data_IF_470592986679
#
_entry.id   IF_470592986679
#
_cell.length_a   1.000
_cell.length_b   1.000
_cell.length_c   1.000
_cell.angle_alpha   90.00
_cell.angle_beta   90.00
_cell.angle_gamma   90.00
#
_symmetry.space_group_name_H-M   'P 1'
#
loop_
_entity.id
_entity.type
_entity.pdbx_description
1 polymer ?
#
# COMPACT_ATOMS: atom_id res chain seq x y z
N UNK A 1 -10.80 -8.93 -21.63
CA UNK A 1 -10.68 -9.54 -20.47
C UNK A 1 -9.24 -9.01 -20.09
N UNK A 2 -9.51 -8.94 -18.83
CA UNK A 2 -8.13 -8.19 -17.74
C UNK A 2 -7.37 -8.93 -16.77
N UNK A 3 -6.25 -8.47 -16.56
CA UNK A 3 -5.54 -9.63 -15.61
C UNK A 3 -6.21 -8.84 -14.15
N UNK A 4 -6.50 -9.85 -13.45
CA UNK A 4 -6.61 -9.89 -12.13
C UNK A 4 -6.08 -10.15 -11.20
N UNK A 5 -6.02 -9.14 -10.08
CA UNK A 5 -5.11 -8.80 -9.12
C UNK A 5 -5.47 -9.48 -7.52
N UNK A 6 -4.79 -10.58 -7.40
CA UNK A 6 -5.15 -11.34 -5.52
C UNK A 6 -3.75 -11.46 -4.91
N UNK A 7 -4.42 -11.25 -3.56
CA UNK A 7 -3.21 -11.09 -1.92
C UNK A 7 -2.48 -12.41 -2.36
N UNK A 8 -1.23 -12.33 -2.56
CA UNK A 8 0.02 -13.31 -1.94
C UNK A 8 0.30 -13.56 -0.94
N UNK A 9 0.49 -12.88 0.39
CA UNK A 9 0.37 -13.04 1.40
C UNK A 9 -0.80 -13.25 2.30
N UNK A 10 -0.30 -14.56 3.50
CA UNK A 10 -1.46 -15.22 4.38
C UNK A 10 -2.36 -14.39 4.88
N UNK A 11 -2.16 -12.90 4.99
CA UNK A 11 -3.34 -12.11 5.41
C UNK A 11 -4.04 -11.40 3.87
N UNK A 12 -5.29 -12.17 3.94
CA UNK A 12 -6.72 -11.73 2.93
C UNK A 12 -7.13 -11.10 2.42
N UNK A 13 -7.64 -10.07 3.77
CA UNK A 13 -8.16 -9.23 3.88
C UNK A 13 -7.70 -7.68 3.73
N UNK A 14 -8.65 -6.60 3.08
CA UNK A 14 -8.09 -5.37 2.93
C UNK A 14 -7.95 -4.58 4.51
N UNK A 15 -6.77 -5.05 4.81
CA UNK A 15 -6.91 -4.17 6.53
C UNK A 15 -6.04 -3.07 5.92
N UNK A 16 -5.65 -1.77 6.62
CA UNK A 16 -5.16 -0.84 6.54
C UNK A 16 -3.70 -0.76 6.40
N UNK A 17 -2.78 -2.05 7.08
CA UNK A 17 -1.17 -2.75 6.87
C UNK A 17 -1.24 -3.26 5.01
N UNK A 18 -2.30 -4.25 5.35
CA UNK A 18 -2.21 -4.69 3.37
C UNK A 18 -2.57 -3.73 2.32
N UNK A 19 -3.20 -2.87 2.61
CA UNK A 19 -3.33 -1.64 1.21
C UNK A 19 -4.87 -2.58 0.42
N UNK A 20 -5.96 -2.02 0.21
CA UNK A 20 -6.47 -2.07 -1.15
C UNK A 20 -5.38 -2.33 -2.38
N UNK A 21 -5.73 -3.21 -3.39
CA UNK A 21 -4.87 -3.20 -4.57
C UNK A 21 -5.03 -1.96 -4.92
N UNK A 22 -4.03 -0.70 -4.71
CA UNK A 22 -4.53 0.46 -5.27
C UNK A 22 -3.08 0.34 -6.36
N UNK A 23 -3.32 1.67 -7.59
CA UNK A 23 -2.28 1.65 -8.71
C UNK A 23 -0.99 1.66 -8.22
N UNK A 24 -0.66 2.22 -7.09
CA UNK A 24 0.96 2.12 -6.51
C UNK A 24 1.36 1.11 -5.79
N UNK A 25 0.51 -0.05 -5.39
CA UNK A 25 0.68 -1.03 -4.70
C UNK A 25 0.81 -2.15 -5.70
N UNK A 26 1.15 -2.22 -7.19
CA UNK A 26 1.04 -3.15 -8.44
C UNK A 26 2.48 -2.86 -8.68
N UNK A 27 3.13 -4.00 -8.94
CA UNK A 27 4.57 -3.85 -9.46
C UNK A 27 4.26 -4.60 -11.14
N UNK A 28 4.42 -4.18 -12.04
CA UNK A 28 4.67 -5.16 -12.89
C UNK A 28 6.06 -6.12 -13.53
N UNK A 29 5.61 -7.62 -13.20
CA UNK A 29 6.88 -8.45 -13.25
C UNK A 29 6.50 -9.54 -14.55
N UNK A 30 7.99 -9.22 -15.59
CA UNK A 30 7.67 -9.91 -16.35
C UNK A 30 6.11 -9.99 -17.65
N UNK A 31 5.52 -8.45 -17.63
CA UNK A 31 4.82 -8.51 -18.31
C UNK A 31 2.93 -8.64 -17.23
N UNK A 32 3.56 -9.22 -16.63
CA UNK A 32 1.97 -9.57 -15.12
C UNK A 32 2.06 -8.47 -14.18
N UNK A 33 0.48 -8.06 -14.09
CA UNK A 33 0.78 -7.16 -12.85
C UNK A 33 0.44 -7.86 -11.61
N UNK A 34 1.05 -7.92 -10.57
CA UNK A 34 1.57 -8.46 -9.29
C UNK A 34 0.97 -7.27 -8.31
N UNK A 35 0.24 -8.33 -6.90
CA UNK A 35 0.65 -7.19 -6.06
C UNK A 35 1.41 -7.11 -4.60
N UNK A 36 2.14 -5.76 -4.58
CA UNK A 36 2.96 -5.79 -3.55
C UNK A 36 2.22 -4.92 -2.53
N UNK A 37 2.81 -5.37 -1.15
CA UNK A 37 2.13 -4.67 -0.07
C UNK A 37 3.61 -3.45 -0.16
N UNK A 38 3.04 -2.19 0.10
CA UNK A 38 3.47 -0.98 0.75
C UNK A 38 2.91 -0.76 2.34
N UNK A 39 4.22 0.19 2.97
CA UNK A 39 4.20 0.32 4.39
C UNK A 39 3.27 1.46 4.46
N UNK A 40 2.34 1.93 5.22
CA UNK A 40 1.57 3.25 5.62
C UNK A 40 2.25 4.00 5.22
N UNK A 41 2.04 5.45 5.09
CA UNK A 41 2.59 6.44 4.60
C UNK A 41 2.92 7.23 6.57
N UNK A 42 3.98 7.66 6.64
CA UNK A 42 4.06 8.06 8.09
C UNK A 42 3.67 9.74 7.60
N UNK A 43 3.19 10.33 8.73
CA UNK A 43 2.46 11.83 8.79
C UNK A 43 3.78 12.75 9.48
N UNK A 44 5.09 12.69 9.41
CA UNK A 44 5.84 12.95 10.20
C UNK A 44 6.22 13.65 11.82
N UNK A 45 7.02 13.83 12.28
CA UNK A 45 6.76 14.62 13.58
C UNK A 45 6.34 15.69 13.59
N UNK A 46 5.11 16.21 14.60
CA UNK A 46 4.62 17.60 14.77
C UNK A 46 5.00 18.36 15.88
N UNK A 47 5.41 19.51 16.21
CA UNK A 47 5.92 20.25 17.12
C UNK A 47 4.71 20.53 18.13
N UNK A 48 4.48 19.86 19.64
CA UNK A 48 3.48 19.96 20.26
C UNK A 48 2.87 20.99 20.93
N UNK A 49 3.69 22.18 20.46
CA UNK A 49 3.19 23.72 21.22
C UNK A 49 2.21 24.01 19.85
N UNK A 50 2.81 23.77 18.31
CA UNK A 50 1.81 24.61 17.51
C UNK A 50 1.56 23.80 16.19
N UNK A 51 1.39 22.36 16.43
CA UNK A 51 0.87 21.24 15.80
C UNK A 51 1.09 20.90 14.34
N UNK A 52 2.42 22.18 13.86
CA UNK A 52 2.79 22.45 12.38
C UNK A 52 3.71 21.18 12.23
N UNK A 53 4.19 21.07 11.12
CA UNK A 53 4.70 19.82 11.19
C UNK A 53 6.49 20.38 10.99
N UNK A 54 7.54 19.75 11.50
CA UNK A 54 8.62 20.06 11.63
C UNK A 54 9.67 19.87 10.39
#
# INVERSE_FOLDING_TARGET
MVQRLTYQKRQRYATQRSGSPTRNDNIIIGGKLVFQTTQKRARGPKCPVTGKRI
#
